data_IF_143578457504
#
_entry.id   IF_143578457504
#
_cell.length_a   1.000
_cell.length_b   1.000
_cell.length_c   1.000
_cell.angle_alpha   90.00
_cell.angle_beta   90.00
_cell.angle_gamma   90.00
#
_symmetry.space_group_name_H-M   'P 1'
#
loop_
_entity.id
_entity.type
_entity.pdbx_description
1 polymer ?
#
# COMPACT_ATOMS: atom_id res chain seq x y z
N UNK A 1 -19.25 -27.40 5.46
CA UNK A 1 -19.76 -28.40 4.07
C UNK A 1 -19.09 -28.75 3.12
N UNK A 2 -18.27 -29.86 2.43
CA UNK A 2 -17.92 -30.44 1.83
C UNK A 2 -18.74 -30.82 0.01
N UNK A 3 -18.92 -28.92 -0.71
CA UNK A 3 -19.37 -29.10 -1.74
C UNK A 3 -18.40 -29.63 -2.81
N UNK A 4 -18.73 -30.26 -3.99
CA UNK A 4 -17.65 -30.42 -4.99
C UNK A 4 -16.59 -28.92 -5.31
N UNK A 5 -15.29 -29.58 -5.16
CA UNK A 5 -14.01 -28.98 -5.63
C UNK A 5 -14.06 -28.20 -6.86
N UNK A 6 -14.63 -27.04 -7.26
CA UNK A 6 -13.88 -26.51 -8.60
C UNK A 6 -12.14 -27.03 -9.47
N UNK A 7 -12.28 -27.28 -10.59
CA UNK A 7 -11.47 -27.94 -10.90
C UNK A 7 -10.03 -26.39 -10.78
N UNK A 8 -8.83 -27.21 -11.03
CA UNK A 8 -7.73 -26.50 -11.12
C UNK A 8 -7.34 -24.80 -11.64
N UNK A 9 -8.15 -25.60 -13.49
CA UNK A 9 -8.00 -24.02 -14.19
C UNK A 9 -9.63 -22.94 -13.62
N UNK A 10 -10.14 -23.57 -13.04
CA UNK A 10 -11.61 -22.66 -12.53
C UNK A 10 -10.71 -21.41 -11.35
N UNK A 11 -9.82 -22.25 -10.50
CA UNK A 11 -9.54 -21.96 -9.36
C UNK A 11 -8.33 -20.81 -9.87
N UNK A 12 -7.57 -21.22 -10.79
CA UNK A 12 -6.42 -20.36 -11.44
C UNK A 12 -7.27 -18.97 -12.03
N UNK A 13 -8.02 -19.64 -12.70
CA UNK A 13 -8.70 -18.25 -13.71
C UNK A 13 -9.82 -17.14 -12.72
N UNK A 14 -10.40 -17.60 -11.99
CA UNK A 14 -10.75 -16.97 -10.66
C UNK A 14 -9.92 -16.49 -10.04
N UNK A 15 -8.72 -16.39 -9.56
CA UNK A 15 -7.69 -15.70 -8.69
C UNK A 15 -7.07 -15.32 -10.05
N UNK A 16 -6.94 -14.85 -10.81
CA UNK A 16 -5.88 -14.06 -11.48
C UNK A 16 -6.78 -12.89 -12.15
N UNK A 17 -8.22 -13.67 -12.63
CA UNK A 17 -9.49 -12.53 -12.63
C UNK A 17 -9.36 -11.10 -11.53
N UNK A 18 -9.34 -11.74 -10.06
CA UNK A 18 -9.26 -11.05 -8.92
C UNK A 18 -8.07 -10.08 -8.87
N UNK A 19 -6.80 -10.66 -8.96
CA UNK A 19 -5.37 -10.10 -8.93
C UNK A 19 -4.69 -9.07 -9.92
N UNK A 20 -4.94 -9.76 -11.42
CA UNK A 20 -4.27 -8.70 -12.11
C UNK A 20 -4.98 -7.56 -11.96
N UNK A 21 -6.05 -6.77 -11.74
CA UNK A 21 -6.51 -5.66 -11.91
C UNK A 21 -5.63 -4.97 -10.25
N UNK A 22 -5.85 -5.91 -9.23
CA UNK A 22 -4.70 -5.51 -8.26
C UNK A 22 -3.65 -4.93 -8.19
N UNK A 23 -3.14 -5.58 -9.30
CA UNK A 23 -1.30 -5.77 -9.66
C UNK A 23 -1.02 -4.58 -10.43
N UNK A 24 -2.06 -4.17 -11.75
CA UNK A 24 -1.61 -3.47 -12.36
C UNK A 24 -2.30 -1.84 -11.53
N UNK A 25 -3.36 -1.58 -11.12
CA UNK A 25 -3.59 -0.80 -10.14
C UNK A 25 -1.95 -0.20 -9.16
N UNK A 26 -1.74 -1.20 -8.51
CA UNK A 26 -0.18 -0.82 -7.39
C UNK A 26 0.62 -0.42 -8.69
N UNK A 27 0.73 -1.17 -9.56
CA UNK A 27 1.95 -0.63 -10.44
C UNK A 27 1.85 0.46 -11.01
N UNK A 28 0.70 0.97 -11.59
CA UNK A 28 0.42 2.35 -12.35
C UNK A 28 0.61 3.57 -10.84
N UNK A 29 -0.02 3.37 -9.33
CA UNK A 29 0.28 4.36 -8.49
C UNK A 29 1.76 4.71 -8.47
N UNK A 30 2.15 3.22 -8.29
CA UNK A 30 4.35 3.70 -8.26
C UNK A 30 4.31 4.51 -9.54
N UNK A 31 3.87 4.09 -10.64
CA UNK A 31 4.80 4.69 -11.82
C UNK A 31 4.16 6.05 -12.22
N UNK A 32 3.02 6.33 -11.33
CA UNK A 32 2.11 8.10 -11.28
C UNK A 32 2.96 8.67 -10.37
N UNK A 33 3.80 8.05 -9.22
CA UNK A 33 4.28 8.94 -8.46
C UNK A 33 5.62 8.93 -8.62
N UNK A 34 6.72 7.97 -9.61
CA UNK A 34 7.89 8.53 -10.43
C UNK A 34 7.33 9.77 -11.45
N UNK A 35 6.37 9.63 -11.87
CA UNK A 35 5.63 10.40 -13.01
C UNK A 35 6.09 11.92 -12.46
N UNK A 36 5.04 12.31 -11.36
CA UNK A 36 4.78 13.36 -10.64
C UNK A 36 6.02 13.65 -10.22
N UNK A 37 7.19 13.07 -9.79
CA UNK A 37 8.38 13.04 -9.04
C UNK A 37 9.65 13.95 -9.72
N UNK A 38 8.88 13.35 -11.35
CA UNK A 38 9.84 13.79 -12.73
C UNK A 38 9.21 15.81 -12.67
N UNK A 39 7.62 15.65 -12.78
CA UNK A 39 7.50 16.80 -13.01
C UNK A 39 7.61 17.73 -12.38
N UNK A 40 7.45 17.69 -11.06
CA UNK A 40 8.09 18.55 -9.82
C UNK A 40 9.51 18.51 -9.76
N UNK A 41 10.42 17.99 -10.47
CA UNK A 41 11.86 18.13 -10.75
C UNK A 41 12.16 19.52 -11.44
N UNK A 42 11.33 19.54 -12.47
CA UNK A 42 11.63 20.81 -13.49
C UNK A 42 11.51 22.12 -12.53
N UNK A 43 11.07 22.19 -11.68
CA UNK A 43 11.02 23.17 -10.42
C UNK A 43 12.44 23.75 -9.48
N UNK A 44 13.23 22.91 -9.48
CA UNK A 44 14.17 22.71 -9.12
C UNK A 44 14.44 21.89 -8.03
N UNK A 45 15.58 21.73 -7.22
CA UNK A 45 15.81 20.89 -6.11
C UNK A 45 14.41 21.42 -5.23
N UNK A 46 14.59 22.41 -4.74
CA UNK A 46 13.91 22.88 -3.48
C UNK A 46 12.39 22.43 -3.66
N UNK A 47 11.97 22.54 -4.71
CA UNK A 47 10.70 21.89 -5.05
C UNK A 47 10.25 20.22 -4.17
N UNK A 48 11.29 19.96 -5.14
CA UNK A 48 11.95 18.29 -5.15
C UNK A 48 11.40 18.00 -3.07
N UNK A 49 12.72 18.40 -2.65
CA UNK A 49 12.43 18.60 -1.22
C UNK A 49 11.56 19.05 -0.40
N UNK A 50 10.85 20.19 -0.59
CA UNK A 50 9.26 20.33 -0.46
C UNK A 50 8.31 19.50 -0.37
N UNK A 51 8.23 18.95 -1.31
CA UNK A 51 6.92 17.93 -1.55
C UNK A 51 7.89 16.16 -0.82
N UNK A 52 9.04 15.99 -0.74
CA UNK A 52 9.45 15.05 0.20
C UNK A 52 8.84 14.90 1.32
N UNK A 53 9.51 16.42 2.03
CA UNK A 53 9.20 16.12 3.40
C UNK A 53 7.94 16.72 4.10
N UNK A 54 6.86 16.70 3.03
CA UNK A 54 5.49 16.33 3.62
C UNK A 54 4.98 15.07 3.50
N UNK A 55 5.74 13.81 2.69
CA UNK A 55 5.04 12.76 2.27
C UNK A 55 5.58 11.58 3.74
N UNK A 56 5.72 12.47 4.92
CA UNK A 56 5.90 10.99 6.36
C UNK A 56 4.97 11.78 7.10
N UNK A 57 4.89 12.92 7.19
CA UNK A 57 3.42 13.60 7.87
C UNK A 57 1.75 13.05 7.17
N UNK A 58 1.90 12.98 5.72
CA UNK A 58 0.91 12.48 4.96
C UNK A 58 0.59 11.34 5.18
N UNK A 59 1.54 10.26 5.30
CA UNK A 59 1.29 9.21 5.52
C UNK A 59 0.76 8.59 7.05
N UNK A 60 1.52 9.54 7.81
CA UNK A 60 0.77 9.27 9.22
C UNK A 60 -0.86 9.66 9.39
N UNK A 61 -1.09 10.68 9.11
CA UNK A 61 -2.42 11.16 8.46
C UNK A 61 -3.66 9.92 7.96
N UNK A 62 -2.97 9.36 6.99
CA UNK A 62 -3.73 8.45 6.07
C UNK A 62 -3.22 7.04 7.16
N UNK A 63 -2.68 6.71 7.68
CA UNK A 63 -2.61 5.71 8.66
C UNK A 63 -3.79 5.05 8.88
N UNK A 64 -4.85 5.79 9.68
CA UNK A 64 -5.98 5.42 10.23
C UNK A 64 -6.89 5.16 8.89
N UNK A 65 -6.59 5.69 8.21
CA UNK A 65 -7.51 5.22 6.83
C UNK A 65 -7.42 4.19 6.52
N UNK A 66 -5.75 3.59 6.06
CA UNK A 66 -5.00 2.70 5.46
C UNK A 66 -5.87 1.30 6.72
N UNK A 67 -5.84 1.77 7.79
CA UNK A 67 -6.36 0.50 8.73
C UNK A 67 -7.51 -0.21 8.96
N UNK A 68 -8.49 1.03 8.52
CA UNK A 68 -9.86 1.28 7.95
C UNK A 68 -10.31 0.31 6.70
N UNK A 69 -9.37 0.88 6.09
CA UNK A 69 -9.19 -0.13 4.25
C UNK A 69 -9.24 -1.78 4.40
N UNK A 70 -8.27 -1.98 5.46
CA UNK A 70 -7.65 -2.75 5.46
C UNK A 70 -9.08 -4.07 6.14
N UNK A 71 -9.50 -3.66 7.34
CA UNK A 71 -10.86 -4.00 8.11
C UNK A 71 -11.92 -4.13 6.94
N UNK A 72 -12.32 -3.12 6.43
CA UNK A 72 -13.64 -3.15 5.62
C UNK A 72 -13.08 -3.93 4.81
N UNK A 73 -12.33 -4.20 3.72
CA UNK A 73 -12.01 -4.97 2.71
C UNK A 73 -12.21 -6.81 2.88
N UNK A 74 -11.76 -7.03 4.15
CA UNK A 74 -11.67 -8.42 4.80
C UNK A 74 -13.30 -8.75 5.28
N UNK A 75 -14.32 -7.54 6.09
CA UNK A 75 -15.78 -7.96 7.11
C UNK A 75 -16.05 -7.99 5.35
N UNK A 76 -16.14 -6.83 4.53
CA UNK A 76 -16.87 -7.19 3.33
C UNK A 76 -17.10 -8.15 2.56
N UNK A 77 -15.27 -9.08 2.65
CA UNK A 77 -15.58 -10.31 2.01
C UNK A 77 -15.91 -11.15 2.55
N UNK A 78 -15.97 -11.29 4.10
CA UNK A 78 -17.12 -12.25 4.96
C UNK A 78 -17.84 -12.26 4.30
N UNK A 79 -19.08 -10.84 4.61
CA UNK A 79 -20.39 -10.65 4.54
C UNK A 79 -20.73 -11.36 3.01
N UNK A 80 -19.90 -10.75 2.09
CA UNK A 80 -19.68 -11.80 0.28
C UNK A 80 -20.06 -12.64 0.17
N UNK A 81 -19.41 -13.85 1.53
CA UNK A 81 -19.30 -15.13 1.19
C UNK A 81 -20.54 -15.38 2.22
N UNK A 82 -20.74 -15.26 3.02
CA UNK A 82 -22.46 -15.55 4.20
C UNK A 82 -23.67 -15.09 3.13
N UNK A 83 -23.11 -14.26 1.65
CA UNK A 83 -24.29 -13.63 0.90
C UNK A 83 -25.08 -12.69 1.45
N UNK A 84 -24.70 -11.75 3.10
CA UNK A 84 -25.22 -10.77 4.06
C UNK A 84 -25.04 -9.89 3.41
N UNK A 85 -25.68 -9.11 1.69
CA UNK A 85 -25.34 -7.85 1.04
C UNK A 85 -25.80 -6.75 2.34
N UNK A 86 -26.93 -6.76 3.19
CA UNK A 86 -27.35 -6.04 4.05
C UNK A 86 -26.53 -5.21 5.29
N UNK A 87 -25.88 -6.43 5.41
CA UNK A 87 -24.77 -6.00 6.58
C UNK A 87 -23.23 -5.57 6.45
N UNK A 88 -23.12 -5.85 4.90
CA UNK A 88 -21.62 -5.62 4.26
C UNK A 88 -22.26 -3.78 3.66
N UNK A 89 -23.51 -3.48 3.40
CA UNK A 89 -23.54 -2.11 2.72
C UNK A 89 -23.81 -0.96 4.12
N UNK A 90 -24.07 -2.11 5.37
CA UNK A 90 -24.13 -0.81 6.47
C UNK A 90 -22.82 -0.82 6.66
N UNK A 91 -21.96 -1.77 6.61
CA UNK A 91 -20.56 -1.71 7.43
C UNK A 91 -20.25 -0.75 6.85
N UNK A 92 -19.99 -0.95 5.20
CA UNK A 92 -19.41 0.95 4.29
C UNK A 92 -19.97 1.71 4.57
N UNK A 93 -21.68 2.02 4.56
CA UNK A 93 -21.75 3.50 5.45
C UNK A 93 -21.25 3.76 6.50
N UNK A 94 -21.85 2.97 7.49
CA UNK A 94 -20.67 3.35 8.75
C UNK A 94 -19.47 3.73 8.84
N UNK A 95 -18.23 3.03 7.87
CA UNK A 95 -17.30 3.35 7.78
C UNK A 95 -17.48 4.65 6.70
N UNK A 96 -17.51 5.10 6.00
CA UNK A 96 -18.08 6.42 5.14
C UNK A 96 -18.24 7.77 6.32
N UNK A 97 -19.19 7.08 7.08
CA UNK A 97 -19.60 8.08 8.15
C UNK A 97 -18.57 8.57 8.87
N UNK A 98 -17.73 7.62 9.46
CA UNK A 98 -16.67 7.44 10.38
C UNK A 98 -15.26 8.43 9.52
N UNK A 99 -15.06 7.60 8.68
CA UNK A 99 -13.86 8.67 7.82
C UNK A 99 -14.48 9.68 7.35
N UNK A 100 -15.17 10.33 7.36
CA UNK A 100 -16.00 11.60 7.16
C UNK A 100 -15.45 12.97 8.04
N UNK A 101 -16.01 12.05 9.50
CA UNK A 101 -16.07 12.21 10.56
C UNK A 101 -14.33 12.92 10.75
N UNK A 102 -14.19 11.64 10.84
CA UNK A 102 -12.41 11.77 11.19
C UNK A 102 -11.43 12.34 10.42
N UNK A 103 -11.51 12.60 9.04
CA UNK A 103 -11.08 13.37 8.16
C UNK A 103 -11.08 15.11 7.91
N UNK A 104 -12.30 14.83 8.88
CA UNK A 104 -12.79 16.96 9.01
C UNK A 104 -12.19 17.11 9.86
N UNK A 105 -11.67 16.43 10.93
CA UNK A 105 -10.78 16.80 12.43
C UNK A 105 -9.45 16.63 12.04
N UNK A 106 -8.97 15.70 11.43
CA UNK A 106 -7.19 15.43 10.78
C UNK A 106 -7.52 16.55 9.62
N UNK A 107 -8.31 16.34 8.71
CA UNK A 107 -8.16 17.98 7.68
C UNK A 107 -7.65 19.36 8.09
N UNK A 108 -8.38 19.40 9.52
CA UNK A 108 -8.69 21.17 9.99
C UNK A 108 -7.39 21.16 10.79
N UNK A 109 -6.72 19.90 11.59
CA UNK A 109 -5.86 19.79 12.23
C UNK A 109 -4.68 19.82 11.77
N UNK A 110 -4.20 19.12 10.86
CA UNK A 110 -2.77 19.08 9.93
C UNK A 110 -2.95 20.26 9.00
N UNK A 111 -3.82 20.96 8.41
CA UNK A 111 -3.82 22.16 7.81
C UNK A 111 -3.47 23.55 8.82
N UNK A 112 -4.25 23.79 10.28
CA UNK A 112 -3.50 24.98 10.80
C UNK A 112 -2.54 24.41 11.51
N UNK A 113 -1.93 23.11 11.86
CA UNK A 113 -0.76 23.41 12.40
C UNK A 113 0.70 22.66 11.52
N UNK A 114 0.13 23.13 10.18
CA UNK A 114 0.98 22.74 8.88
C UNK A 114 2.44 23.51 9.05
N UNK A 115 2.59 24.82 9.82
CA UNK A 115 4.10 24.88 9.87
C UNK A 115 4.95 24.47 11.02
N UNK A 116 4.28 24.13 12.64
CA UNK A 116 4.87 23.30 13.22
C UNK A 116 5.64 22.20 12.71
N UNK A 117 4.39 21.58 11.94
CA UNK A 117 4.28 19.70 11.80
C UNK A 117 5.34 20.30 10.45
N UNK A 118 5.91 20.92 9.58
CA UNK A 118 6.75 21.05 8.78
C UNK A 118 8.21 21.14 9.34
N UNK A 119 7.98 21.99 9.95
CA UNK A 119 9.24 22.54 10.77
C UNK A 119 10.20 21.38 11.40
N UNK A 120 8.97 20.66 12.50
CA UNK A 120 8.93 19.21 12.82
C UNK A 120 9.97 18.14 11.74
N UNK A 121 9.16 18.22 10.36
CA UNK A 121 10.02 17.24 9.93
C UNK A 121 10.82 17.93 9.11
N UNK A 122 11.52 18.55 9.38
CA UNK A 122 13.46 18.89 9.18
C UNK A 122 13.35 20.15 7.94
N UNK A 123 12.11 20.76 7.50
CA UNK A 123 12.66 21.68 6.70
C UNK A 123 13.41 23.10 6.77
N UNK A 124 14.38 23.05 5.65
CA UNK A 124 15.04 24.66 5.59
C UNK A 124 14.57 25.45 5.26
N UNK A 125 14.64 27.15 5.74
CA UNK A 125 14.12 28.15 4.93
C UNK A 125 13.98 28.66 3.81
N UNK A 126 14.30 27.97 3.01
CA UNK A 126 14.19 27.91 0.94
C UNK A 126 13.02 26.86 0.79
N UNK A 127 12.57 25.64 1.64
CA UNK A 127 11.83 24.98 1.18
C UNK A 127 10.62 24.93 2.07
N UNK A 128 10.67 25.51 3.48
CA UNK A 128 9.83 25.64 4.34
C UNK A 128 8.08 26.06 3.62
N UNK A 129 8.52 27.29 3.23
CA UNK A 129 6.80 27.92 2.56
C UNK A 129 5.97 26.77 1.82
N UNK A 130 7.24 26.39 0.41
CA UNK A 130 6.44 25.56 -0.59
C UNK A 130 6.12 24.50 -0.01
N UNK A 131 6.62 24.09 0.97
CA UNK A 131 6.16 22.47 1.47
C UNK A 131 4.82 22.40 2.63
N UNK A 132 4.83 24.22 3.11
CA UNK A 132 3.63 24.32 3.98
C UNK A 132 2.64 24.40 3.04
N UNK A 133 2.55 25.19 2.29
CA UNK A 133 1.77 25.51 1.10
C UNK A 133 1.29 24.27 0.62
N UNK A 134 1.42 23.41 0.06
CA UNK A 134 1.30 21.81 -0.55
C UNK A 134 0.96 21.57 0.57
N UNK A 135 1.38 20.78 1.71
CA UNK A 135 1.11 20.40 2.62
C UNK A 135 -0.06 20.49 2.80
N UNK A 136 -0.53 21.93 2.96
CA UNK A 136 -2.06 22.78 3.30
C UNK A 136 -3.20 22.22 2.27
N UNK A 137 -3.01 22.47 1.42
CA UNK A 137 -3.75 22.12 0.34
C UNK A 137 -3.96 20.17 -0.08
N UNK A 138 -3.08 19.50 0.42
CA UNK A 138 -2.91 18.26 0.00
C UNK A 138 -4.06 17.61 1.63
N UNK A 139 -3.36 18.41 2.37
CA UNK A 139 -4.62 17.79 3.66
C UNK A 139 -5.78 18.59 3.74
N UNK A 140 -6.01 19.60 3.08
CA UNK A 140 -7.20 20.30 2.85
C UNK A 140 -8.23 19.47 1.83
N UNK A 141 -7.76 18.43 1.27
CA UNK A 141 -8.40 17.89 0.16
C UNK A 141 -8.33 16.58 0.71
N UNK A 142 -7.69 15.89 1.43
CA UNK A 142 -7.77 14.12 1.87
C UNK A 142 -8.91 13.23 1.76
N UNK A 143 -10.01 14.41 2.54
CA UNK A 143 -11.52 13.72 2.36
C UNK A 143 -11.62 12.80 1.57
N UNK A 144 -11.49 13.44 0.27
CA UNK A 144 -11.49 12.49 -1.59
C UNK A 144 -10.80 11.30 -1.43
N UNK A 145 -9.97 11.64 -1.17
CA UNK A 145 -8.25 10.14 -0.76
C UNK A 145 -9.51 9.22 0.06
N UNK A 146 -9.89 9.66 1.02
CA UNK A 146 -10.18 8.75 2.04
C UNK A 146 -11.11 7.81 1.77
N UNK A 147 -11.93 9.09 1.18
CA UNK A 147 -13.76 8.22 0.89
C UNK A 147 -13.28 7.05 -0.36
N UNK A 148 -12.31 7.88 -1.07
CA UNK A 148 -12.41 7.07 -2.24
C UNK A 148 -11.41 5.37 -1.95
N UNK A 149 -10.67 5.82 -1.24
CA UNK A 149 -9.91 4.67 -0.52
C UNK A 149 -10.59 3.64 -0.02
N UNK A 150 -11.93 4.14 1.09
CA UNK A 150 -12.98 3.13 1.82
C UNK A 150 -13.39 2.28 1.09
N UNK A 151 -14.12 3.54 -0.30
CA UNK A 151 -15.03 2.82 -1.27
C UNK A 151 -14.51 1.56 -2.08
N UNK A 152 -13.21 1.54 -2.91
CA UNK A 152 -12.51 1.42 -3.42
C UNK A 152 -12.16 -0.05 -2.39
N UNK A 153 -11.89 -0.61 -0.74
CA UNK A 153 -11.39 -1.27 -0.21
C UNK A 153 -12.59 -2.33 -0.07
N UNK A 154 -13.81 -1.62 -0.29
CA UNK A 154 -15.43 -2.22 0.07
C UNK A 154 -15.39 -2.82 -1.39
N UNK A 155 -15.11 -2.43 -2.13
CA UNK A 155 -15.03 -3.07 -4.08
C UNK A 155 -14.30 -4.25 -3.67
N UNK A 156 -13.23 -3.71 -3.01
CA UNK A 156 -12.13 -5.34 -3.44
C UNK A 156 -12.70 -5.92 -2.60
N UNK A 157 -12.65 -5.61 -1.46
CA UNK A 157 -13.35 -7.16 -0.70
C UNK A 157 -14.94 -8.11 -0.90
N UNK A 158 -15.76 -7.06 -2.11
CA UNK A 158 -16.91 -7.69 -2.73
C UNK A 158 -16.18 -8.35 -3.55
N UNK A 159 -14.84 -8.61 -4.22
CA UNK A 159 -14.38 -8.87 -5.66
C UNK A 159 -14.23 -8.24 -6.71
N UNK A 160 -14.99 -7.04 -6.55
CA UNK A 160 -14.65 -6.12 -7.44
C UNK A 160 -14.27 -5.32 -7.94
N UNK A 161 -12.47 -5.88 -8.14
CA UNK A 161 -11.37 -5.02 -8.17
C UNK A 161 -10.83 -4.36 -9.30
N UNK A 162 -12.07 -4.50 -10.48
CA UNK A 162 -11.51 -3.81 -11.80
C UNK A 162 -12.08 -2.26 -11.24
N UNK A 163 -12.96 -1.88 -10.48
CA UNK A 163 -13.93 -0.87 -10.19
C UNK A 163 -12.54 0.06 -9.25
N UNK A 164 -12.08 -0.43 -8.47
CA UNK A 164 -10.44 -0.08 -7.96
C UNK A 164 -9.76 0.76 -8.94
N UNK A 165 -9.17 -0.20 -9.82
CA UNK A 165 -8.18 -0.03 -10.91
C UNK A 165 -8.78 1.45 -11.93
N UNK A 166 -9.95 1.01 -11.98
CA UNK A 166 -10.64 2.30 -12.76
C UNK A 166 -10.57 3.52 -12.40
N UNK A 167 -11.03 3.64 -10.82
CA UNK A 167 -11.00 5.18 -10.39
C UNK A 167 -9.48 5.12 -10.11
N UNK A 168 -8.38 4.66 -9.34
CA UNK A 168 -7.22 4.77 -9.54
C UNK A 168 -6.63 5.24 -10.73
N UNK A 169 -6.75 4.46 -11.44
CA UNK A 169 -6.21 5.18 -13.11
C UNK A 169 -6.55 6.35 -13.34
N UNK A 170 -7.82 6.77 -13.38
CA UNK A 170 -8.84 8.01 -13.78
C UNK A 170 -8.05 8.74 -12.72
N UNK A 171 -8.07 8.83 -11.64
CA UNK A 171 -7.83 9.68 -10.49
C UNK A 171 -5.79 10.18 -10.99
N UNK A 172 -5.63 9.23 -11.05
CA UNK A 172 -3.60 9.57 -11.54
C UNK A 172 -3.77 9.79 -12.86
N UNK A 173 -4.23 9.50 -13.82
CA UNK A 173 -4.30 10.21 -15.16
C UNK A 173 -4.69 11.59 -15.31
N UNK A 174 -5.77 11.73 -14.87
CA UNK A 174 -6.37 13.70 -14.52
C UNK A 174 -4.90 14.17 -13.53
N UNK A 175 -4.49 13.60 -12.49
CA UNK A 175 -3.38 14.05 -11.69
C UNK A 175 -2.61 14.44 -12.21
N UNK A 176 -1.44 14.07 -13.44
CA UNK A 176 -0.42 13.59 -14.08
C UNK A 176 -1.12 15.02 -15.44
N UNK A 177 -2.26 15.18 -15.97
CA UNK A 177 -2.46 15.57 -16.92
C UNK A 177 -2.72 17.48 -16.37
N UNK A 178 -3.29 17.67 -14.81
CA UNK A 178 -3.47 18.70 -14.38
C UNK A 178 -1.85 19.07 -13.66
N UNK A 179 -1.57 18.16 -13.41
CA UNK A 179 0.29 18.81 -13.03
C UNK A 179 1.06 18.88 -14.19
N UNK A 180 1.17 18.95 -15.30
CA UNK A 180 1.31 19.24 -16.59
C UNK A 180 0.86 20.83 -16.79
N UNK A 181 -0.74 20.95 -16.72
CA UNK A 181 -1.25 22.43 -16.73
C UNK A 181 -0.49 23.32 -15.62
N UNK A 182 -0.63 22.76 -14.71
CA UNK A 182 -0.51 23.73 -13.31
C UNK A 182 1.03 24.04 -12.63
N UNK A 183 1.60 23.34 -13.11
CA UNK A 183 2.94 23.19 -12.74
C UNK A 183 4.12 24.06 -13.04
N UNK A 184 3.96 23.82 -14.78
CA UNK A 184 4.30 24.63 -15.84
C UNK A 184 3.71 25.79 -16.33
N UNK A 185 2.30 25.80 -15.95
CA UNK A 185 1.48 27.45 -16.47
C UNK A 185 0.78 26.97 -18.09
N UNK A 186 1.04 25.36 -18.62
CA UNK A 186 0.86 25.15 -20.02
C UNK A 186 -0.08 26.09 -20.26
N UNK A 187 -0.63 25.49 -21.59
CA UNK A 187 -1.83 26.16 -22.71
C UNK A 187 -2.95 27.51 -22.03
N UNK A 188 -1.46 28.54 -21.08
CA UNK A 188 -2.22 29.26 -20.71
C UNK A 188 -2.92 29.34 -19.07
N UNK A 189 -3.06 28.59 -18.65
CA UNK A 189 -3.18 28.37 -17.05
C UNK A 189 -2.06 29.08 -16.65
N UNK A 190 -2.25 29.04 -15.18
CA UNK A 190 -1.37 29.66 -14.02
C UNK A 190 -0.41 28.70 -13.93
N UNK A 191 0.72 29.31 -13.98
CA UNK A 191 2.33 28.44 -13.40
C UNK A 191 2.08 28.41 -11.72
N UNK A 192 1.72 27.49 -11.29
CA UNK A 192 1.62 27.64 -9.62
C UNK A 192 2.67 26.66 -8.95
N UNK A 193 3.30 26.35 -9.34
CA UNK A 193 4.73 25.68 -8.93
C UNK A 193 4.03 24.37 -8.40
N UNK A 194 4.69 24.25 -7.15
CA UNK A 194 4.56 23.31 -6.13
C UNK A 194 2.90 23.37 -5.31
N UNK A 195 2.12 24.52 -5.66
CA UNK A 195 0.92 24.91 -5.10
C UNK A 195 0.39 23.82 -6.73
N UNK A 196 0.38 24.18 -7.65
CA UNK A 196 -0.22 23.82 -8.75
C UNK A 196 -0.03 21.70 -8.63
N UNK A 197 1.04 21.32 -8.30
CA UNK A 197 1.63 19.39 -7.80
C UNK A 197 0.29 19.32 -6.64
N UNK A 198 0.29 20.15 -5.74
CA UNK A 198 -0.54 19.91 -5.00
C UNK A 198 -2.08 19.95 -5.27
N UNK A 199 -2.75 20.85 -5.79
CA UNK A 199 -3.96 20.91 -6.77
C UNK A 199 -4.36 19.73 -7.53
N UNK A 200 -3.52 19.56 -8.36
CA UNK A 200 -3.72 18.42 -9.69
C UNK A 200 -4.08 17.17 -8.82
N UNK A 201 -3.34 16.58 -7.52
CA UNK A 201 -3.35 15.48 -6.17
C UNK A 201 -4.76 15.50 -6.48
N UNK A 202 -5.55 16.99 -5.88
CA UNK A 202 -6.56 17.26 -4.95
C UNK A 202 -7.53 16.83 -6.14
N UNK A 203 -7.39 17.63 -7.46
CA UNK A 203 -8.31 16.98 -8.22
C UNK A 203 -8.48 16.11 -8.67
N UNK A 204 -7.22 15.23 -9.00
CA UNK A 204 -7.27 13.85 -9.43
C UNK A 204 -8.34 13.00 -8.27
N UNK A 205 -8.30 13.58 -6.97
CA UNK A 205 -8.72 12.66 -5.81
C UNK A 205 -9.75 12.67 -5.97
N UNK A 206 -10.85 14.21 -6.61
CA UNK A 206 -11.98 14.50 -6.48
C UNK A 206 -12.65 13.77 -7.66
N UNK A 207 -11.99 13.70 -8.43
CA UNK A 207 -12.93 12.88 -9.69
C UNK A 207 -12.88 10.92 -9.87
N UNK A 208 -11.82 10.72 -8.68
CA UNK A 208 -11.72 9.16 -8.24
C UNK A 208 -12.77 9.17 -7.15
N UNK A 209 -13.22 9.74 -6.13
CA UNK A 209 -13.72 9.84 -4.81
C UNK A 209 -15.58 10.11 -5.92
N UNK A 210 -15.59 10.72 -6.67
CA UNK A 210 -17.18 10.44 -7.36
C UNK A 210 -17.35 9.26 -8.16
N UNK A 211 -16.57 8.54 -9.03
CA UNK A 211 -16.49 7.95 -9.51
C UNK A 211 -16.86 6.65 -8.43
N UNK A 212 -16.04 6.38 -7.39
CA UNK A 212 -15.76 5.38 -6.68
C UNK A 212 -17.34 5.09 -5.70
N UNK A 213 -18.13 6.68 -5.28
CA UNK A 213 -19.53 7.07 -4.93
C UNK A 213 -20.53 6.72 -5.81
N UNK A 214 -19.95 6.49 -7.29
CA UNK A 214 -21.27 6.78 -8.27
C UNK A 214 -21.34 4.71 -8.41
N UNK A 215 -20.10 4.31 -8.23
CA UNK A 215 -19.84 2.75 -8.02
C UNK A 215 -20.59 1.91 -6.95
N UNK A 216 -21.46 2.58 -5.80
CA UNK A 216 -21.79 2.04 -4.84
C UNK A 216 -23.63 2.39 -5.80
N UNK A 217 -23.63 2.96 -6.81
CA UNK A 217 -25.28 2.81 -7.33
C UNK A 217 -25.35 2.09 -8.51
N UNK A 218 -24.24 1.22 -8.79
CA UNK A 218 -24.11 0.36 -9.95
C UNK A 218 -24.81 -0.96 -9.34
N UNK A 219 -26.26 -1.38 -10.20
CA UNK A 219 -26.62 -2.93 -9.39
C UNK A 219 -26.16 -4.06 -9.61
N UNK A 220 -25.10 -3.97 -10.53
CA UNK A 220 -24.25 -5.19 -10.45
C UNK A 220 -23.11 -5.62 -9.27
N UNK A 221 -22.56 -4.31 -8.30
CA UNK A 221 -22.35 -4.52 -7.38
C UNK A 221 -22.40 -4.79 -6.33
N UNK A 222 -22.43 -5.77 -5.68
CA UNK A 222 -22.36 -6.42 -4.43
C UNK A 222 -23.17 -5.26 -3.60
N UNK A 223 -21.96 -4.25 -2.85
CA UNK A 223 -22.51 -3.06 -2.38
C UNK A 223 -22.97 -1.60 -2.59
N UNK A 224 -24.45 -2.57 -3.75
CA UNK A 224 -25.11 -1.30 -3.62
C UNK A 224 -26.22 -1.22 -2.59
N UNK A 225 -25.92 0.25 -3.10
CA UNK A 225 -26.75 1.07 -1.56
C UNK A 225 -28.30 1.07 -1.31
N UNK A 226 -28.86 1.35 -2.76
CA UNK A 226 -30.15 1.79 -2.93
C UNK A 226 -30.68 0.10 -2.23
N UNK A 227 -31.83 0.75 -1.32
CA UNK A 227 -33.06 -0.85 -0.90
C UNK A 227 -32.36 -1.13 0.74
N UNK A 228 -31.42 -0.52 1.03
CA UNK A 228 -30.54 -0.92 2.26
C UNK A 228 -30.59 0.16 3.35
N UNK A 229 -31.68 -0.30 4.52
CA UNK A 229 -32.32 0.77 5.27
C UNK A 229 -31.32 1.42 6.65
N UNK A 230 -31.05 2.09 6.96
CA UNK A 230 -30.15 2.30 8.26
C UNK A 230 -28.95 2.45 7.85
N UNK A 231 -28.28 3.24 8.65
CA UNK A 231 -26.74 4.01 8.44
C UNK A 231 -25.39 3.01 8.72
N UNK A 232 -25.91 2.81 10.34
CA UNK A 232 -25.13 1.67 11.40
C UNK A 232 -25.17 0.65 11.07
N UNK A 233 -24.19 -0.38 10.88
CA UNK A 233 -24.02 -1.39 11.60
C UNK A 233 -24.34 -2.00 12.93
N UNK A 234 -24.43 -3.57 12.80
CA UNK A 234 -24.63 -4.42 13.91
C UNK A 234 -23.31 -4.02 15.50
N UNK A 235 -23.54 -4.40 16.58
CA UNK A 235 -22.57 -4.24 17.20
C UNK A 235 -21.75 -5.38 17.50
N UNK A 236 -22.01 -6.65 16.72
CA UNK A 236 -20.47 -7.47 16.48
C UNK A 236 -19.69 -6.88 15.24
N UNK A 237 -20.53 -6.60 14.34
CA UNK A 237 -19.59 -5.60 12.95
C UNK A 237 -18.99 -4.74 13.65
N UNK A 238 -19.38 -3.49 14.54
CA UNK A 238 -18.67 -2.60 14.98
C UNK A 238 -17.48 -2.98 15.56
N UNK A 239 -17.44 -4.29 16.53
CA UNK A 239 -16.85 -5.12 17.18
C UNK A 239 -15.37 -5.00 16.45
N UNK A 240 -15.64 -6.45 15.49
CA UNK A 240 -15.14 -6.63 14.22
C UNK A 240 -14.48 -5.47 13.68
N UNK A 241 -14.50 -4.83 13.08
CA UNK A 241 -14.19 -3.26 12.39
C UNK A 241 -12.82 -2.89 13.49
N UNK A 242 -13.35 -2.81 14.41
CA UNK A 242 -12.21 -2.06 15.57
C UNK A 242 -11.21 -3.41 16.13
N UNK A 243 -11.71 -4.68 15.86
CA UNK A 243 -10.17 -5.41 16.25
C UNK A 243 -8.95 -5.69 15.38
N UNK A 244 -9.89 -5.92 13.97
CA UNK A 244 -8.88 -5.97 12.41
C UNK A 244 -8.65 -4.40 12.28
N UNK A 245 -9.48 -3.43 12.61
CA UNK A 245 -8.77 -2.06 12.53
C UNK A 245 -7.57 -1.57 13.27
N UNK A 246 -7.80 -1.70 13.99
CA UNK A 246 -6.94 -1.22 15.33
C UNK A 246 -5.69 -1.80 15.20
N UNK A 247 -5.40 -3.04 15.09
CA UNK A 247 -4.32 -4.30 15.02
C UNK A 247 -3.44 -4.09 13.71
N UNK A 248 -4.34 -3.31 12.58
CA UNK A 248 -3.74 -3.01 11.14
C UNK A 248 -3.30 -1.60 11.48
N UNK A 249 -3.57 -0.47 12.18
CA UNK A 249 -3.04 0.47 13.04
C UNK A 249 -1.80 0.35 13.27
N UNK A 250 -1.86 -0.41 14.48
CA UNK A 250 -0.59 -0.43 14.99
C UNK A 250 0.45 -1.21 13.67
N UNK A 251 0.25 -2.00 13.03
CA UNK A 251 0.94 -2.58 12.59
C UNK A 251 1.57 -1.57 11.27
N UNK A 252 1.13 -0.21 10.70
CA UNK A 252 1.10 0.85 10.35
C UNK A 252 2.03 1.88 10.77
N UNK A 253 2.12 1.35 12.73
CA UNK A 253 3.15 2.63 13.10
C UNK A 253 4.12 1.68 13.41
N UNK A 254 4.26 0.75 13.34
CA UNK A 254 5.69 0.06 13.36
C UNK A 254 6.25 -0.30 12.22
N UNK A 255 5.42 -0.47 10.99
CA UNK A 255 5.97 -0.15 9.71
C UNK A 255 6.87 1.23 9.53
N UNK A 256 6.10 2.45 9.86
CA UNK A 256 6.90 3.56 9.72
C UNK A 256 7.74 3.68 10.69
N UNK A 257 7.78 3.21 12.07
CA UNK A 257 9.12 3.11 12.68
C UNK A 257 10.81 2.41 12.17
N UNK A 258 10.04 1.29 12.00
CA UNK A 258 10.94 0.20 10.97
C UNK A 258 11.81 0.50 9.99
N UNK A 259 10.92 1.58 8.68
CA UNK A 259 11.49 2.11 7.84
C UNK A 259 12.34 3.73 8.42
N UNK A 260 11.88 4.33 9.27
CA UNK A 260 12.62 5.52 9.56
C UNK A 260 13.72 4.78 10.02
N UNK A 261 14.00 4.13 11.03
CA UNK A 261 15.04 3.89 11.52
C UNK A 261 16.07 3.20 10.93
N UNK A 262 15.56 2.28 9.50
CA UNK A 262 16.36 1.46 8.50
C UNK A 262 16.97 2.63 7.36
N UNK A 263 16.20 3.81 6.83
CA UNK A 263 16.36 5.29 6.14
C UNK A 263 17.60 6.01 7.20
N UNK A 264 17.27 6.18 8.27
CA UNK A 264 18.66 6.96 9.32
C UNK A 264 19.92 5.64 9.19
N UNK A 265 19.44 4.63 8.95
CA UNK A 265 20.83 3.53 9.14
C UNK A 265 22.08 3.56 8.12
N UNK A 266 20.74 3.78 6.39
CA UNK A 266 21.77 3.96 5.55
C UNK A 266 21.98 5.40 5.55
N UNK A 267 21.42 6.38 5.38
CA UNK A 267 21.96 7.73 5.94
C UNK A 267 23.44 8.20 6.02
N UNK A 268 23.67 7.38 7.41
CA UNK A 268 24.86 7.85 8.38
C UNK A 268 26.22 6.74 7.06
N UNK A 269 26.02 6.16 6.09
CA UNK A 269 26.91 5.61 5.28
C UNK A 269 27.74 6.57 3.88
N UNK A 270 26.47 7.57 4.20
CA UNK A 270 27.14 9.18 3.30
C UNK A 270 26.34 8.64 1.74
N UNK A 271 26.68 10.22 0.81
CA UNK A 271 25.62 9.98 -0.10
C UNK A 271 25.85 9.12 -1.05
N UNK A 272 26.76 8.48 -1.28
CA UNK A 272 26.71 7.33 -2.55
C UNK A 272 26.43 6.19 -2.44
N UNK A 273 26.26 5.77 -0.95
CA UNK A 273 25.70 4.49 -0.83
C UNK A 273 24.58 4.82 -0.63
N UNK A 274 23.95 6.12 0.04
CA UNK A 274 22.03 6.60 -0.04
C UNK A 274 21.83 6.47 -1.09
N UNK A 275 22.23 7.00 -2.23
CA UNK A 275 21.92 6.98 -3.60
C UNK A 275 21.46 5.58 -4.22
N UNK A 276 22.61 4.88 -3.73
CA UNK A 276 22.19 3.38 -4.68
C UNK A 276 20.91 2.82 -3.74
N UNK A 277 21.35 2.98 -2.64
CA UNK A 277 20.31 2.42 -1.54
C UNK A 277 18.87 2.60 -2.20
N UNK A 278 18.63 3.73 -2.68
CA UNK A 278 17.60 4.60 -2.79
C UNK A 278 17.46 3.82 -4.33
N UNK A 279 17.82 3.51 -5.37
CA UNK A 279 17.37 3.10 -6.29
C UNK A 279 16.96 1.60 -6.12
N UNK A 280 18.01 0.97 -5.21
CA UNK A 280 17.67 -0.02 -4.54
C UNK A 280 16.18 -0.66 -4.60
N UNK A 281 15.50 0.59 -3.45
CA UNK A 281 14.67 0.74 -2.95
C UNK A 281 13.36 1.16 -3.76
N UNK A 282 13.45 1.73 -4.91
CA UNK A 282 12.12 1.82 -6.36
C UNK A 282 12.49 0.62 -6.70
N UNK A 283 13.29 -0.28 -7.21
CA UNK A 283 13.50 -1.36 -8.07
C UNK A 283 12.77 -2.55 -7.20
N UNK A 284 12.83 -2.85 -5.26
CA UNK A 284 12.07 -3.51 -4.34
C UNK A 284 10.80 -2.98 -4.71
N UNK A 285 10.02 -2.15 -4.38
CA UNK A 285 9.03 -1.01 -4.55
C UNK A 285 8.06 -1.82 -6.27
N UNK A 286 8.67 -1.83 -7.31
CA UNK A 286 8.48 -2.49 -8.06
C UNK A 286 7.43 -3.99 -7.75
N UNK A 287 8.44 -4.91 -7.63
CA UNK A 287 8.09 -6.16 -7.01
C UNK A 287 7.19 -6.38 -5.84
N UNK A 288 7.09 -5.30 -4.95
CA UNK A 288 6.31 -4.92 -3.74
C UNK A 288 5.16 -5.01 -4.36
N UNK A 289 4.84 -3.97 -5.61
CA UNK A 289 3.30 -3.83 -5.83
C UNK A 289 2.77 -5.25 -6.65
N UNK A 290 3.32 -5.87 -7.14
CA UNK A 290 3.02 -7.16 -7.80
C UNK A 290 3.23 -8.58 -6.64
N UNK A 291 3.25 -8.57 -5.30
CA UNK A 291 3.20 -9.10 -4.51
C UNK A 291 1.52 -8.37 -3.39
N UNK A 292 0.90 -6.82 -3.81
CA UNK A 292 0.58 -6.53 -3.14
C UNK A 292 -1.05 -6.47 -3.36
N UNK A 293 -1.08 -6.39 -4.85
CA UNK A 293 -1.90 -6.67 -5.88
C UNK A 293 -2.16 -8.22 -5.41
N UNK A 294 -1.96 -9.48 -5.32
CA UNK A 294 -1.84 -10.86 -4.93
C UNK A 294 -2.69 -10.96 -3.54
N UNK A 295 -1.71 -9.94 -3.02
CA UNK A 295 -2.22 -9.91 -1.13
C UNK A 295 -3.70 -9.35 -1.45
N UNK A 296 -4.15 -8.42 -2.08
CA UNK A 296 -5.41 -7.78 -2.16
C UNK A 296 -6.46 -9.02 -2.59
N UNK A 297 -5.76 -9.74 -3.80
CA UNK A 297 -7.19 -10.81 -4.05
C UNK A 297 -7.10 -11.71 -3.04
N UNK A 298 -5.92 -12.07 -2.46
CA UNK A 298 -6.18 -13.40 -1.39
C UNK A 298 -7.26 -12.53 -0.24
N UNK A 299 -7.08 -11.17 0.27
CA UNK A 299 -8.30 -11.12 1.35
C UNK A 299 -9.31 -11.19 0.32
N UNK A 300 -9.86 -10.81 -0.39
CA UNK A 300 -10.86 -11.12 -1.21
C UNK A 300 -11.96 -12.62 -1.14
N UNK A 301 -10.52 -13.11 -1.71
CA UNK A 301 -10.77 -14.90 -1.96
C UNK A 301 -11.31 -15.76 -0.34
N UNK A 302 -9.81 -15.32 0.44
CA UNK A 302 -10.42 -15.81 1.42
C UNK A 302 -11.25 -15.74 2.34
N UNK A 303 -11.52 -14.46 2.84
CA UNK A 303 -12.57 -13.98 3.62
C UNK A 303 -13.69 -14.38 2.74
N UNK A 304 -14.04 -14.60 1.39
CA UNK A 304 -15.36 -14.86 1.26
C UNK A 304 -15.25 -16.76 1.21
N UNK A 305 -14.51 -17.47 0.69
CA UNK A 305 -14.58 -18.73 1.21
C UNK A 305 -14.36 -19.14 2.68
N UNK A 306 -14.40 -18.15 3.64
CA UNK A 306 -14.59 -18.54 5.02
C UNK A 306 -15.82 -18.05 5.91
N UNK A 307 -16.68 -17.06 4.52
CA UNK A 307 -18.03 -16.80 4.71
C UNK A 307 -18.55 -17.51 4.70
N UNK A 308 -18.67 -18.11 3.21
CA UNK A 308 -19.15 -19.49 2.80
C UNK A 308 -18.93 -20.68 3.50
N UNK A 309 -18.14 -20.97 4.61
CA UNK A 309 -17.74 -21.93 5.98
C UNK A 309 -16.88 -22.96 5.15
N UNK A 310 -16.26 -22.42 3.30
CA UNK A 310 -15.56 -23.31 2.76
C UNK A 310 -13.99 -23.17 3.15
N UNK A 311 -13.58 -23.77 4.10
CA UNK A 311 -12.31 -24.37 4.83
C UNK A 311 -11.13 -24.56 3.43
N UNK A 312 -11.21 -25.61 3.15
CA UNK A 312 -10.96 -26.21 2.15
C UNK A 312 -10.60 -25.24 0.55
N UNK A 313 -11.45 -24.14 -0.13
CA UNK A 313 -11.33 -23.18 -1.27
C UNK A 313 -10.36 -22.05 -0.56
N UNK A 314 -10.42 -21.87 0.90
CA UNK A 314 -9.66 -21.00 1.52
C UNK A 314 -8.33 -21.16 1.33
N UNK A 315 -8.28 -22.96 1.79
CA UNK A 315 -6.64 -22.94 1.61
C UNK A 315 -6.15 -23.44 0.21
N UNK A 316 -6.92 -23.69 -0.57
CA UNK A 316 -6.68 -23.72 -2.25
C UNK A 316 -6.60 -22.70 -3.34
N UNK A 317 -7.15 -21.57 -2.51
CA UNK A 317 -7.17 -19.86 -2.85
C UNK A 317 -5.70 -19.31 -2.83
N UNK A 318 -5.53 -20.15 -1.30
CA UNK A 318 -4.09 -19.09 -0.67
C UNK A 318 -3.20 -19.86 -1.40
N UNK A 319 -3.11 -21.27 -1.78
CA UNK A 319 -2.06 -21.81 -2.02
C UNK A 319 -1.67 -21.92 -4.15
N UNK A 320 -2.86 -20.99 -4.48
CA UNK A 320 -3.06 -20.74 -5.97
C UNK A 320 -2.43 -19.38 -5.78
N UNK A 321 -3.01 -18.47 -5.01
CA UNK A 321 -2.22 -16.80 -4.78
C UNK A 321 -0.65 -17.32 -4.83
N UNK A 322 -0.28 -17.94 -3.77
CA UNK A 322 1.18 -18.38 -3.95
C UNK A 322 2.14 -18.91 -5.21
N UNK A 323 1.46 -19.61 -5.33
CA UNK A 323 1.97 -20.04 -6.95
C UNK A 323 2.13 -19.22 -8.28
N UNK A 324 0.95 -18.09 -7.68
CA UNK A 324 1.70 -17.37 -9.23
C UNK A 324 2.64 -16.44 -8.52
N UNK A 325 2.17 -15.88 -7.52
CA UNK A 325 3.59 -14.95 -6.61
C UNK A 325 4.62 -15.57 -7.26
N UNK A 326 4.79 -16.64 -6.33
CA UNK A 326 5.92 -17.56 -7.07
C UNK A 326 6.80 -17.15 -8.55
N UNK A 327 6.10 -17.14 -9.61
CA UNK A 327 5.92 -17.45 -10.68
C UNK A 327 6.25 -15.75 -11.10
N UNK A 328 5.55 -14.50 -10.80
CA UNK A 328 6.04 -13.51 -10.61
C UNK A 328 7.03 -13.38 -10.33
N UNK A 329 7.61 -13.78 -8.73
CA UNK A 329 9.06 -13.80 -8.14
C UNK A 329 10.00 -14.53 -9.67
N UNK A 330 9.92 -15.45 -9.99
CA UNK A 330 10.81 -15.98 -10.81
C UNK A 330 11.06 -15.22 -12.08
N UNK A 331 9.95 -14.35 -12.62
CA UNK A 331 10.33 -13.68 -13.87
C UNK A 331 11.03 -12.47 -13.66
N UNK A 332 10.60 -11.95 -12.30
CA UNK A 332 11.08 -10.41 -11.85
C UNK A 332 12.62 -10.97 -11.10
N UNK A 333 12.98 -11.96 -10.81
CA UNK A 333 14.56 -12.02 -10.52
C UNK A 333 14.97 -12.65 -11.64
N UNK A 334 14.57 -12.55 -12.69
CA UNK A 334 15.42 -13.13 -14.19
C UNK A 334 15.51 -11.66 -14.62
N UNK A 335 14.47 -10.70 -14.74
CA UNK A 335 15.16 -9.70 -15.08
C UNK A 335 16.26 -9.03 -14.45
N UNK A 336 16.16 -8.84 -12.97
CA UNK A 336 17.04 -8.46 -11.76
C UNK A 336 18.68 -8.69 -12.07
N UNK A 337 18.87 -10.06 -12.19
CA UNK A 337 19.76 -10.77 -12.88
C UNK A 337 20.65 -10.68 -14.11
N UNK A 338 19.53 -10.57 -15.27
CA UNK A 338 20.27 -10.18 -16.72
C UNK A 338 20.28 -8.42 -17.11
N UNK A 339 18.97 -8.20 -16.42
CA UNK A 339 19.49 -6.73 -16.79
C UNK A 339 20.00 -5.56 -15.59
N UNK A 340 19.74 -5.95 -14.29
CA UNK A 340 20.40 -5.42 -13.29
C UNK A 340 21.06 -4.58 -13.44
N UNK A 341 22.38 -4.19 -13.96
CA UNK A 341 23.58 -3.08 -14.41
C UNK A 341 22.57 -2.33 -14.80
N UNK A 342 22.10 -2.46 -16.05
CA UNK A 342 20.86 -1.28 -16.69
C UNK A 342 20.26 -0.94 -16.07
N UNK A 343 19.67 -1.55 -15.72
CA UNK A 343 18.44 -0.48 -14.92
C UNK A 343 18.69 0.09 -13.34
N UNK A 344 20.19 0.17 -13.55
CA UNK A 344 20.37 1.34 -12.31
C UNK A 344 21.22 1.77 -13.15
N UNK A 345 21.74 2.05 -14.45
CA UNK A 345 22.31 2.86 -15.26
C UNK A 345 21.39 3.87 -15.96
N UNK A 346 20.04 3.31 -15.78
CA UNK A 346 18.82 4.47 -15.92
C UNK A 346 18.92 5.88 -15.08
N UNK A 347 19.73 5.38 -13.63
CA UNK A 347 19.83 6.30 -12.73
C UNK A 347 20.75 7.07 -12.37
N UNK A 348 21.63 6.43 -12.62
CA UNK A 348 23.20 7.57 -12.55
C UNK A 348 24.23 6.26 -13.40
N UNK A 349 25.05 7.65 -13.91
CA UNK A 349 26.07 7.08 -14.56
C UNK A 349 27.42 7.11 -13.84
N UNK A 350 27.27 6.85 -12.67
CA UNK A 350 28.81 6.69 -11.67
C UNK A 350 29.00 5.42 -10.96
N UNK A 351 30.44 5.07 -11.90
CA UNK A 351 30.82 3.13 -11.28
C UNK A 351 30.56 2.90 -10.49
N UNK A 352 30.68 3.71 -9.03
CA UNK A 352 30.89 3.44 -7.88
C UNK A 352 28.82 2.88 -7.76
N UNK A 353 28.58 3.54 -7.72
CA UNK A 353 26.66 3.25 -7.65
C UNK A 353 26.18 2.27 -8.51
N UNK A 354 26.63 2.12 -9.53
CA UNK A 354 26.46 0.91 -10.76
C UNK A 354 26.80 -0.67 -9.95
N UNK A 355 28.20 -0.21 -9.46
CA UNK A 355 28.42 -1.32 -8.57
C UNK A 355 28.39 -2.18 -7.31
N UNK A 356 28.02 -1.05 -6.95
CA UNK A 356 26.90 -0.99 -5.34
C UNK A 356 25.45 -1.74 -6.11
N UNK A 357 25.09 -1.46 -6.91
CA UNK A 357 24.03 -1.23 -7.88
C UNK A 357 24.12 -3.37 -8.16
N UNK A 358 25.21 -3.45 -8.90
CA UNK A 358 25.03 -4.71 -8.94
C UNK A 358 24.63 -6.20 -7.85
N UNK A 359 25.80 -5.43 -6.88
CA UNK A 359 25.45 -6.35 -5.28
C UNK A 359 23.89 -6.20 -4.91
N UNK A 360 23.20 -5.12 -4.79
CA UNK A 360 21.82 -5.13 -5.03
C UNK A 360 21.43 -5.77 -5.35
N UNK A 361 21.13 -5.40 -6.69
CA UNK A 361 20.35 -6.29 -7.20
C UNK A 361 20.30 -7.88 -7.27
N UNK A 362 21.47 -8.81 -7.24
CA UNK A 362 21.71 -9.83 -6.72
C UNK A 362 20.96 -10.33 -5.13
N UNK A 363 21.09 -9.30 -4.45
CA UNK A 363 20.67 -9.60 -3.07
C UNK A 363 18.83 -9.63 -3.49
N UNK A 364 18.29 -8.72 -4.16
CA UNK A 364 17.17 -8.78 -4.80
C UNK A 364 16.70 -9.85 -5.37
N UNK A 365 17.36 -10.35 -5.79
CA UNK A 365 17.23 -11.74 -6.81
C UNK A 365 16.80 -12.76 -5.52
N UNK A 366 17.01 -12.47 -5.00
CA UNK A 366 16.95 -13.83 -3.62
C UNK A 366 15.38 -13.08 -2.76
N UNK A 367 15.68 -11.86 -2.24
CA UNK A 367 14.82 -11.41 -1.20
C UNK A 367 13.59 -11.11 -2.30
N UNK A 368 13.19 -10.90 -3.38
CA UNK A 368 12.01 -11.11 -3.78
C UNK A 368 10.98 -12.20 -3.59
N UNK A 369 11.68 -13.51 -3.72
CA UNK A 369 10.33 -14.89 -3.19
C UNK A 369 10.01 -14.63 -1.99
N UNK A 370 10.95 -14.12 -0.93
CA UNK A 370 10.27 -14.12 0.63
C UNK A 370 9.47 -12.82 0.43
N UNK A 371 9.53 -11.41 0.36
CA UNK A 371 8.81 -10.56 -0.02
C UNK A 371 7.73 -11.22 -0.86
N UNK A 372 7.58 -11.47 -2.22
CA UNK A 372 6.02 -11.69 -2.51
C UNK A 372 5.30 -12.64 -1.64
N UNK A 373 5.96 -13.77 -1.53
CA UNK A 373 5.25 -14.70 -0.67
C UNK A 373 4.80 -14.49 0.89
N UNK A 374 5.59 -13.29 1.24
CA UNK A 374 4.77 -13.21 2.86
C UNK A 374 4.34 -12.17 2.42
N UNK A 375 4.13 -11.08 1.68
CA UNK A 375 3.27 -10.22 1.84
C UNK A 375 1.70 -11.11 1.30
N UNK A 376 1.88 -12.40 0.46
CA UNK A 376 0.26 -13.14 0.18
C UNK A 376 0.13 -13.36 1.43
N UNK A 377 0.95 -14.71 1.84
CA UNK A 377 0.56 -15.06 3.53
C UNK A 377 0.21 -14.11 4.24
N UNK A 378 0.20 -12.57 4.54
CA UNK A 378 0.22 -11.29 5.16
C UNK A 378 -1.27 -11.01 4.49
N UNK A 379 -1.74 -11.23 3.11
CA UNK A 379 -3.12 -10.60 2.35
C UNK A 379 -4.47 -12.16 3.00
N UNK A 380 -3.42 -13.25 2.91
CA UNK A 380 -4.56 -14.59 3.67
C UNK A 380 -5.13 -14.36 5.10
N UNK A 381 -3.92 -13.86 5.67
CA UNK A 381 -4.68 -13.85 7.17
C UNK A 381 -4.97 -12.70 7.61
N UNK A 382 -4.99 -11.16 6.86
CA UNK A 382 -5.73 -10.60 7.15
C UNK A 382 -7.29 -10.60 6.20
N UNK A 383 -7.13 -11.25 5.18
CA UNK A 383 -8.42 -12.05 4.63
C UNK A 383 -9.39 -12.88 5.27
N UNK A 384 -8.76 -13.59 6.32
CA UNK A 384 -9.59 -14.43 8.01
C UNK A 384 -9.22 -13.75 9.02
N UNK A 385 -8.86 -12.76 9.29
CA UNK A 385 -9.24 -11.47 9.87
C UNK A 385 -7.83 -11.43 11.51
N UNK A 386 -7.05 -12.50 10.96
CA UNK A 386 -6.19 -12.54 11.92
C UNK A 386 -4.86 -11.01 11.95
N UNK A 387 -5.31 -9.99 11.87
CA UNK A 387 -3.98 -9.11 11.92
C UNK A 387 -3.70 -8.81 13.38
N UNK A 388 -4.01 -9.39 14.33
CA UNK A 388 -3.14 -9.53 15.70
C UNK A 388 -1.57 -10.01 15.23
N UNK A 389 -1.53 -11.09 14.59
CA UNK A 389 -0.77 -11.84 13.80
C UNK A 389 0.04 -11.12 13.09
N UNK A 390 -0.46 -10.53 11.94
CA UNK A 390 0.22 -9.35 11.15
C UNK A 390 0.80 -8.62 11.48
N UNK A 391 0.41 -7.80 12.43
CA UNK A 391 0.65 -6.68 13.62
C UNK A 391 2.04 -7.36 14.25
N UNK A 392 1.84 -8.20 14.78
CA UNK A 392 2.78 -8.69 16.13
C UNK A 392 3.95 -9.51 14.96
N UNK A 393 4.10 -9.71 13.95
CA UNK A 393 4.97 -10.36 12.81
C UNK A 393 5.73 -9.29 12.26
N UNK A 394 4.89 -7.86 12.17
CA UNK A 394 5.18 -6.98 11.56
C UNK A 394 6.24 -5.72 12.43
N UNK A 395 5.91 -5.85 13.56
CA UNK A 395 6.25 -5.64 14.90
C UNK A 395 8.49 -6.31 15.04
N UNK A 396 8.13 -6.85 14.83
CA UNK A 396 9.26 -8.16 15.49
C UNK A 396 9.95 -7.83 14.04
N UNK A 397 9.83 -8.52 12.92
CA UNK A 397 10.53 -8.12 11.58
C UNK A 397 10.99 -6.37 11.64
N UNK A 398 10.25 -5.61 11.50
CA UNK A 398 9.75 -4.43 10.37
C UNK A 398 11.07 -3.76 11.53
N UNK A 399 10.20 -3.34 12.78
CA UNK A 399 10.62 -2.53 14.09
C UNK A 399 11.79 -3.09 14.77
N UNK A 400 12.24 -4.31 14.67
CA UNK A 400 13.34 -4.63 15.59
C UNK A 400 14.36 -5.38 14.15
N UNK A 401 14.10 -6.29 13.89
CA UNK A 401 15.22 -7.21 13.42
C UNK A 401 15.62 -6.44 11.78
N UNK A 402 14.69 -5.62 11.27
CA UNK A 402 15.02 -4.85 10.14
C UNK A 402 16.54 -3.87 10.62
N UNK A 403 15.80 -2.56 11.55
CA UNK A 403 17.05 -1.86 11.89
C UNK A 403 17.84 -1.99 12.86
N UNK A 404 17.86 -3.06 13.50
CA UNK A 404 18.80 -4.17 14.94
C UNK A 404 19.57 -4.56 13.82
N UNK A 405 19.48 -5.46 12.90
CA UNK A 405 20.06 -6.35 12.14
C UNK A 405 21.11 -5.74 11.00
N UNK A 406 20.33 -4.64 10.60
CA UNK A 406 21.05 -3.85 9.50
C UNK A 406 22.37 -2.79 10.31
N UNK A 407 21.86 -2.34 11.57
CA UNK A 407 22.65 -1.83 12.58
C UNK A 407 24.01 -2.68 13.08
N UNK A 408 23.70 -3.43 13.28
CA UNK A 408 24.92 -4.74 13.63
C UNK A 408 25.88 -5.15 12.69
N UNK A 409 25.36 -5.64 11.59
CA UNK A 409 26.02 -5.99 10.01
C UNK A 409 26.35 -5.18 9.37
N UNK A 410 26.54 -3.44 9.83
CA UNK A 410 26.40 -2.33 8.91
C UNK A 410 28.14 -1.86 9.69
N UNK A 411 27.56 -1.67 10.98
CA UNK A 411 28.72 -0.87 11.98
C UNK A 411 29.56 -1.97 12.39
N UNK A 412 29.04 -2.30 13.47
CA UNK A 412 29.68 -3.71 14.30
C UNK A 412 30.75 -4.56 13.35
N UNK A 413 30.20 -4.71 12.83
CA UNK A 413 30.47 -5.94 11.44
C UNK A 413 31.16 -5.70 10.01
N UNK A 414 30.96 -3.94 9.95
CA UNK A 414 32.14 -3.49 9.26
C UNK A 414 31.25 -3.72 7.81
N UNK A 415 30.60 -4.45 7.38
CA UNK A 415 30.03 -4.89 6.04
C UNK A 415 29.38 -3.64 5.36
N UNK A 416 29.06 -2.54 5.89
CA UNK A 416 28.46 -1.02 5.32
C UNK A 416 27.08 -2.15 4.51
N UNK A 417 26.87 -0.76 2.99
CA UNK A 417 25.82 -0.99 2.70
C UNK A 417 25.19 -2.26 2.37
N UNK A 418 25.99 -3.52 2.40
CA UNK A 418 25.99 -5.36 2.03
C UNK A 418 24.92 -5.22 3.67
N UNK A 419 25.88 -5.06 4.87
CA UNK A 419 25.03 -5.45 5.99
C UNK A 419 23.74 -4.82 5.84
N UNK A 420 23.09 -3.80 5.22
CA UNK A 420 21.69 -2.97 5.40
C UNK A 420 21.30 -4.14 5.21
N UNK A 421 21.73 -4.15 3.67
CA UNK A 421 20.60 -5.58 2.88
C UNK A 421 20.52 -6.67 3.32
N UNK A 422 21.58 -6.88 3.89
CA UNK A 422 21.02 -8.42 4.56
C UNK A 422 20.67 -8.52 6.24
N UNK A 423 20.57 -6.96 6.39
CA UNK A 423 19.19 -6.72 7.39
C UNK A 423 17.88 -7.02 7.03
N UNK A 424 17.57 -6.41 5.81
CA UNK A 424 16.74 -6.03 4.80
C UNK A 424 16.47 -7.63 4.22
N UNK A 425 17.45 -8.60 4.18
CA UNK A 425 16.88 -9.98 3.96
C UNK A 425 16.36 -10.72 5.22
N UNK A 426 17.19 -10.54 6.46
CA UNK A 426 17.09 -11.01 7.65
C UNK A 426 15.12 -10.64 8.13
N UNK A 427 14.57 -9.50 8.06
CA UNK A 427 13.45 -8.67 8.34
C UNK A 427 12.42 -10.03 6.86
N UNK A 428 12.51 -9.69 6.06
CA UNK A 428 12.14 -10.33 4.93
C UNK A 428 11.49 -11.88 5.24
N UNK A 429 12.89 -13.04 5.60
CA UNK A 429 12.63 -14.05 6.16
C UNK A 429 11.99 -14.22 6.83
N UNK A 430 12.12 -13.65 8.33
CA UNK A 430 11.30 -13.58 9.28
C UNK A 430 9.95 -13.48 9.52
N UNK A 431 9.64 -12.42 8.50
CA UNK A 431 7.97 -12.80 8.19
C UNK A 431 7.63 -13.80 7.02
N UNK A 432 8.19 -14.22 6.40
CA UNK A 432 8.25 -15.84 5.71
C UNK A 432 8.39 -16.33 6.36
N UNK A 433 8.97 -16.71 7.56
CA UNK A 433 8.85 -17.62 8.45
C UNK A 433 7.50 -17.44 9.38
N UNK A 434 6.90 -16.25 10.29
CA UNK A 434 5.99 -16.12 10.54
C UNK A 434 4.82 -16.38 9.86
N UNK A 435 4.85 -15.90 9.06
CA UNK A 435 3.40 -16.10 7.95
C UNK A 435 3.63 -17.72 7.61
N UNK A 436 4.24 -18.20 7.32
CA UNK A 436 4.33 -19.93 7.20
C UNK A 436 3.77 -20.87 8.08
N UNK A 437 4.45 -20.43 9.50
CA UNK A 437 4.09 -21.22 10.81
C UNK A 437 2.41 -21.31 10.94
N UNK A 438 2.33 -20.09 10.66
CA UNK A 438 0.96 -19.16 10.73
C UNK A 438 -0.31 -19.52 9.88
N UNK A 439 0.26 -19.97 8.64
CA UNK A 439 -0.42 -20.67 7.51
C UNK A 439 -0.50 -22.24 7.92
N UNK A 440 0.42 -23.20 8.33
CA UNK A 440 0.81 -24.39 8.47
C UNK A 440 -0.20 -24.73 9.66
N UNK A 441 -0.03 -23.88 10.87
CA UNK A 441 -0.96 -24.27 12.00
C UNK A 441 -2.75 -24.46 11.82
N UNK A 442 -3.13 -23.47 10.23
CA UNK A 442 -4.54 -23.25 10.49
C UNK A 442 -5.34 -23.01 11.32
N UNK A 443 -4.57 -22.29 12.32
CA UNK A 443 -5.52 -21.48 13.20
C UNK A 443 -6.45 -20.17 12.85
N UNK A 444 -5.77 -19.64 11.63
CA UNK A 444 -6.59 -18.39 11.00
C UNK A 444 -8.18 -19.16 10.28
N UNK A 445 -8.16 -20.02 9.99
CA UNK A 445 -9.31 -20.62 9.44
C UNK A 445 -10.42 -20.98 10.37
N UNK A 446 -10.43 -20.97 11.83
CA UNK A 446 -11.23 -20.84 12.95
C UNK A 446 -11.42 -19.09 13.01
N UNK A 447 -11.24 -18.30 12.65
CA UNK A 447 -11.70 -16.75 12.89
C UNK A 447 -13.17 -16.25 13.11
N UNK A 448 -13.65 -15.80 13.49
CA UNK A 448 -14.97 -15.43 13.06
C UNK A 448 -14.67 -13.78 13.46
N UNK A 449 -15.04 -13.25 12.06
CA UNK A 449 -15.21 -11.45 12.32
C UNK A 449 -16.60 -11.24 11.55
#
# INVERSE_FOLDING_TARGET
MTGELPSTNSLFKTTINMAWPSMVESFLVALVGFIDTIMVSTLGSYAIAAVGLTQQPKFIGLALFMSMSTAISALVARRRGEQNRESAVRILKTCILVAVILTAIISVTFTAFADPIIRFAGSADDTHEAAVEYFQIIMGGIGFTTVMMIVNAAQRGAGNTKIALRTNMVSNLVNVVFNYLLIGGNFGFLALGTRGAALATVIGSVLGCAMSLHSMFAKSSFVYIRGVKGFFTSRFDVRSLLNVGSSAFVEQIFLRIGFLLFAITVANLGTTAYAAHQIGMNMMSLTFSLGDGLSVASVALIGRSLGEERRDLAKLYASMCQRIGLFCAFVMSMVFLFFGRNLYGLFSNEQEILDMGVMIMRMLCVIIYLQITQVIFFGCLRGAGDTKYTAFASMISVAIIRPGLSWLLCYPLGLGLLGVWLGLFGDQFMRFCLGYFRMKQGKWLKIKI
#
